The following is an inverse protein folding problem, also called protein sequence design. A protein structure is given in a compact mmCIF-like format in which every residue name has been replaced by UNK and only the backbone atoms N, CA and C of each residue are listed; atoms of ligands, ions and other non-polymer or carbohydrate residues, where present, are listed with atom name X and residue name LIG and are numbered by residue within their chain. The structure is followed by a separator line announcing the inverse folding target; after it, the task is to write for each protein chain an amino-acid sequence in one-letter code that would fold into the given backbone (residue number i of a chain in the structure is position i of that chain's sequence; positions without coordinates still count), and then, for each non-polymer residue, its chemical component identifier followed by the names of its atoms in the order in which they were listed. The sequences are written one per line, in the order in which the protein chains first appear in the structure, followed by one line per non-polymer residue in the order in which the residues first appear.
data_IF_874730306583
#
_entry.id   IF_874730306583
#
_cell.length_a   1.000
_cell.length_b   1.000
_cell.length_c   1.000
_cell.angle_alpha   90.00
_cell.angle_beta   90.00
_cell.angle_gamma   90.00
#
_symmetry.space_group_name_H-M   'P 1'
#
loop_
_entity.id
_entity.type
_entity.pdbx_description
1 polymer ?
#
# COMPACT_ATOMS: atom_id res chain seq x y z
N UNK A 1 -8.16 67.18 13.46
CA UNK A 1 -8.05 65.95 14.18
C UNK A 1 -8.43 64.54 13.41
N UNK A 2 -7.68 64.00 12.06
CA UNK A 2 -8.03 63.49 11.42
C UNK A 2 -6.74 61.95 11.17
N UNK A 3 -5.77 62.13 12.19
CA UNK A 3 -4.69 61.40 12.29
C UNK A 3 -4.21 60.40 13.37
N UNK A 4 -4.84 60.24 14.45
CA UNK A 4 -5.10 59.70 15.54
C UNK A 4 -5.80 57.86 15.42
N UNK A 5 -6.44 57.98 14.96
CA UNK A 5 -7.35 56.72 14.54
C UNK A 5 -7.13 55.91 13.57
N UNK A 6 -6.45 56.56 12.45
CA UNK A 6 -5.48 55.48 11.65
C UNK A 6 -4.30 54.56 11.71
N UNK A 7 -3.56 55.50 12.91
CA UNK A 7 -2.18 55.04 13.30
C UNK A 7 -2.10 53.75 14.64
N UNK A 8 -3.61 54.03 15.43
CA UNK A 8 -4.37 53.12 16.08
C UNK A 8 -4.61 51.38 15.24
N UNK A 9 -5.17 51.70 14.55
CA UNK A 9 -5.95 50.36 13.48
C UNK A 9 -4.32 49.99 12.70
N UNK A 10 -3.30 50.65 12.16
CA UNK A 10 -2.41 49.98 11.77
C UNK A 10 -1.51 49.30 12.33
N UNK A 11 -1.19 49.53 13.86
CA UNK A 11 -1.09 48.91 15.15
C UNK A 11 -1.41 47.91 15.47
N UNK A 12 -2.85 47.79 15.60
CA UNK A 12 -3.68 46.75 15.12
C UNK A 12 -3.93 45.44 13.88
N UNK A 13 -3.68 45.92 13.48
CA UNK A 13 -3.26 44.87 11.77
C UNK A 13 -2.02 44.52 12.22
N UNK A 14 -0.57 45.61 12.22
CA UNK A 14 0.53 45.00 12.48
C UNK A 14 0.68 43.49 13.72
N UNK A 15 0.22 44.15 14.53
CA UNK A 15 0.34 43.37 16.31
C UNK A 15 -0.70 42.38 15.90
N UNK A 16 -1.14 42.02 15.43
CA UNK A 16 -1.97 41.14 14.84
C UNK A 16 -1.81 39.77 13.61
N UNK A 17 -1.12 40.65 12.43
CA UNK A 17 -0.34 39.75 12.28
C UNK A 17 0.75 39.31 12.41
N UNK A 18 1.41 39.91 13.87
CA UNK A 18 2.48 39.71 14.14
C UNK A 18 2.37 37.88 15.42
N UNK A 19 1.35 38.58 16.17
CA UNK A 19 0.69 36.93 16.71
C UNK A 19 0.48 36.25 15.81
N UNK A 20 -0.20 36.29 14.85
CA UNK A 20 -0.37 35.13 14.19
C UNK A 20 0.80 34.47 13.51
N UNK A 21 1.80 35.27 13.03
CA UNK A 21 3.26 34.40 12.50
C UNK A 21 4.08 34.09 13.93
N UNK A 22 4.00 34.53 14.79
CA UNK A 22 4.54 33.99 16.21
C UNK A 22 3.85 32.69 16.08
N UNK A 23 2.32 32.21 16.53
CA UNK A 23 1.50 31.12 16.65
C UNK A 23 1.72 30.18 15.42
N UNK A 24 2.52 30.69 14.50
CA UNK A 24 3.18 29.61 13.37
C UNK A 24 4.52 29.15 13.83
N UNK A 25 5.38 29.45 14.74
CA UNK A 25 6.53 29.39 15.03
C UNK A 25 6.89 28.68 16.23
N UNK A 26 5.72 28.47 17.28
CA UNK A 26 5.93 27.63 18.50
C UNK A 26 5.42 26.16 18.35
N UNK A 27 4.84 25.66 17.02
CA UNK A 27 4.09 24.47 17.10
C UNK A 27 4.78 23.36 16.92
N UNK A 28 6.58 23.45 16.92
CA UNK A 28 6.89 22.46 16.99
C UNK A 28 8.27 22.07 17.61
N UNK A 29 7.54 21.98 19.23
CA UNK A 29 8.30 21.13 20.01
C UNK A 29 7.62 19.68 20.30
N UNK A 30 8.39 19.21 19.28
CA UNK A 30 8.43 17.55 19.74
C UNK A 30 8.89 17.27 21.17
N UNK A 31 7.46 16.68 22.22
CA UNK A 31 8.17 15.83 23.18
C UNK A 31 9.08 14.20 22.98
N UNK A 32 10.25 14.67 22.70
CA UNK A 32 10.97 13.60 23.12
C UNK A 32 9.91 12.56 23.87
N UNK A 33 9.97 11.09 23.67
CA UNK A 33 9.73 10.30 24.80
C UNK A 33 10.98 9.56 25.55
N UNK A 34 10.93 9.76 27.28
CA UNK A 34 12.11 9.68 27.84
C UNK A 34 12.56 7.51 27.40
N UNK A 35 13.85 7.84 27.81
CA UNK A 35 13.92 6.03 27.52
C UNK A 35 13.25 4.92 27.97
N UNK A 36 13.60 4.29 26.88
CA UNK A 36 12.42 3.00 27.97
C UNK A 36 13.07 1.88 28.67
N UNK A 37 12.21 1.93 30.00
CA UNK A 37 12.91 0.88 30.95
C UNK A 37 13.93 -0.39 30.36
N UNK A 38 14.90 -0.51 31.49
CA UNK A 38 16.28 -1.79 30.51
C UNK A 38 15.08 -2.61 30.95
N UNK A 39 15.63 -4.10 29.78
CA UNK A 39 15.12 -5.58 29.67
C UNK A 39 14.96 -5.88 30.79
N UNK A 40 13.38 -6.04 32.18
CA UNK A 40 13.51 -6.88 33.00
C UNK A 40 13.18 -8.77 32.24
N UNK A 41 14.29 -9.40 32.94
CA UNK A 41 13.87 -11.01 32.59
C UNK A 41 13.10 -11.45 32.59
N UNK A 42 11.73 -11.49 31.83
CA UNK A 42 10.62 -12.36 31.91
C UNK A 42 10.85 -14.03 31.78
N UNK A 43 11.00 -15.24 33.18
CA UNK A 43 10.70 -16.27 32.97
C UNK A 43 9.33 -16.35 31.85
N UNK A 44 10.06 -17.10 31.11
CA UNK A 44 8.84 -17.81 29.88
C UNK A 44 8.04 -19.24 30.62
N UNK A 45 7.05 -19.06 31.11
CA UNK A 45 6.90 -20.37 31.56
C UNK A 45 5.96 -21.13 29.85
N UNK A 46 6.10 -22.33 29.76
CA UNK A 46 5.44 -23.08 28.71
C UNK A 46 3.95 -22.96 28.70
N UNK A 47 3.34 -21.98 28.14
CA UNK A 47 1.89 -22.24 28.28
C UNK A 47 1.77 -23.64 27.60
N UNK A 48 0.97 -24.90 28.08
CA UNK A 48 0.69 -26.01 26.81
C UNK A 48 -0.17 -25.53 25.92
N UNK A 49 -0.49 -25.36 25.05
CA UNK A 49 -1.16 -25.37 23.57
C UNK A 49 -1.59 -26.51 23.88
N UNK A 50 -3.33 -26.80 24.38
CA UNK A 50 -3.97 -27.87 24.30
C UNK A 50 -4.13 -27.64 22.55
N UNK A 51 -3.94 -28.17 21.03
CA UNK A 51 -4.54 -27.89 19.79
C UNK A 51 -5.93 -28.29 19.98
N UNK A 52 -6.62 -27.51 20.26
CA UNK A 52 -7.89 -27.46 19.36
C UNK A 52 -8.12 -26.75 17.90
N UNK A 53 -8.21 -27.56 17.04
CA UNK A 53 -7.94 -27.77 15.64
C UNK A 53 -8.78 -26.89 15.38
N UNK A 54 -8.72 -25.84 15.14
CA UNK A 54 -9.37 -25.05 14.09
C UNK A 54 -9.11 -24.15 12.98
N UNK A 55 -9.18 -24.95 11.32
CA UNK A 55 -9.03 -24.77 10.25
C UNK A 55 -8.30 -23.42 9.73
N UNK A 56 -7.07 -22.94 10.02
CA UNK A 56 -6.59 -22.10 9.63
C UNK A 56 -5.77 -23.11 8.39
N UNK A 57 -6.19 -22.51 7.01
CA UNK A 57 -5.22 -23.52 5.77
C UNK A 57 -3.73 -22.01 5.37
N UNK A 58 -3.01 -22.90 6.23
CA UNK A 58 -1.38 -21.94 6.44
C UNK A 58 -0.97 -22.37 4.82
N UNK A 59 -0.44 -21.79 3.75
CA UNK A 59 0.13 -22.58 2.22
C UNK A 59 1.97 -21.91 2.85
N UNK A 60 2.31 -22.83 2.46
CA UNK A 60 4.03 -22.22 3.04
C UNK A 60 4.75 -23.41 2.05
N UNK A 61 5.83 -23.21 1.54
CA UNK A 61 6.42 -24.15 0.89
C UNK A 61 7.89 -24.13 2.04
N UNK A 62 7.82 -25.59 2.06
CA UNK A 62 8.73 -26.59 2.88
C UNK A 62 9.94 -26.75 2.18
N UNK A 63 10.58 -25.73 2.22
CA UNK A 63 11.98 -26.05 1.42
C UNK A 63 13.34 -26.81 2.39
N UNK A 64 13.55 -27.86 2.82
CA UNK A 64 14.49 -28.58 3.54
C UNK A 64 16.14 -27.52 3.18
N UNK A 65 16.33 -27.08 4.62
CA UNK A 65 17.52 -26.38 4.68
C UNK A 65 18.83 -27.27 4.47
N UNK A 66 18.59 -28.30 4.87
CA UNK A 66 19.45 -29.60 4.14
C UNK A 66 19.22 -30.82 4.09
N UNK A 67 19.14 -30.92 2.52
CA UNK A 67 19.09 -32.16 2.61
C UNK A 67 20.24 -33.33 2.75
N UNK A 68 19.67 -33.51 4.20
CA UNK A 68 20.69 -35.28 4.13
C UNK A 68 20.78 -36.86 3.77
N UNK A 69 21.29 -36.36 2.65
CA UNK A 69 20.85 -37.96 2.42
C UNK A 69 21.61 -39.55 2.88
N UNK A 70 20.98 -39.75 3.33
CA UNK A 70 20.62 -40.99 4.47
C UNK A 70 20.81 -42.41 3.88
N UNK A 71 20.80 -42.35 2.52
CA UNK A 71 20.62 -43.54 2.14
C UNK A 71 22.04 -44.41 2.22
N UNK A 72 22.18 -45.15 2.69
CA UNK A 72 23.01 -46.74 3.26
C UNK A 72 23.35 -46.80 1.23
N UNK A 73 24.47 -46.07 0.94
CA UNK A 73 25.05 -45.49 -0.22
C UNK A 73 25.35 -46.65 -1.17
N UNK A 74 25.78 -47.50 -0.22
CA UNK A 74 25.82 -48.88 -1.33
C UNK A 74 25.13 -50.83 -0.54
N UNK A 75 24.21 -51.60 -1.30
CA UNK A 75 24.16 -52.47 -0.65
C UNK A 75 24.86 -53.45 -1.00
N UNK A 76 25.57 -54.24 0.01
CA UNK A 76 26.85 -54.96 -0.49
C UNK A 76 26.50 -56.27 0.69
N UNK A 77 26.96 -57.19 0.77
CA UNK A 77 27.26 -58.49 1.72
C UNK A 77 28.40 -57.91 2.76
N UNK A 78 28.25 -57.84 4.21
CA UNK A 78 28.95 -57.56 4.86
C UNK A 78 30.02 -58.93 5.49
N UNK A 79 30.91 -58.47 5.24
CA UNK A 79 32.40 -59.07 5.19
C UNK A 79 32.46 -59.33 6.70
N UNK A 80 32.81 -58.71 7.31
CA UNK A 80 33.06 -58.16 9.06
C UNK A 80 32.71 -56.66 9.66
N UNK A 81 31.91 -57.21 10.93
CA UNK A 81 31.87 -55.94 11.58
C UNK A 81 33.37 -55.65 12.59
N UNK A 82 33.37 -54.22 12.18
CA UNK A 82 34.03 -53.54 13.41
C UNK A 82 34.40 -54.30 14.50
N UNK A 83 35.64 -54.18 15.30
CA UNK A 83 35.96 -55.01 16.62
C UNK A 83 35.87 -53.38 17.54
N UNK A 84 35.44 -53.02 18.81
CA UNK A 84 35.83 -52.60 19.95
C UNK A 84 36.24 -53.20 20.86
N UNK A 85 37.13 -52.30 21.72
CA UNK A 85 38.54 -52.93 22.55
C UNK A 85 37.82 -52.54 24.18
N UNK A 86 37.23 -53.58 24.57
CA UNK A 86 36.69 -53.64 25.74
C UNK A 86 36.95 -54.07 26.97
N UNK A 87 37.89 -54.17 28.01
CA UNK A 87 38.63 -54.18 28.78
C UNK A 87 40.10 -55.08 28.42
N UNK A 88 40.37 -54.37 27.16
CA UNK A 88 41.97 -55.50 26.16
C UNK A 88 41.70 -56.42 25.60
N UNK A 89 40.66 -56.84 25.45
CA UNK A 89 39.70 -58.31 24.08
C UNK A 89 39.28 -57.36 22.97
N UNK A 90 39.82 -57.62 21.89
CA UNK A 90 38.71 -57.10 20.78
C UNK A 90 37.32 -58.14 20.81
N UNK A 91 36.39 -57.64 20.41
CA UNK A 91 35.06 -58.09 20.43
C UNK A 91 34.44 -57.13 19.51
N UNK A 92 33.52 -57.91 18.37
CA UNK A 92 32.55 -57.19 17.41
C UNK A 92 31.49 -56.46 18.16
N UNK A 93 31.24 -55.37 17.65
CA UNK A 93 30.49 -54.14 17.56
C UNK A 93 28.91 -54.60 18.09
N UNK A 94 28.33 -53.84 19.26
CA UNK A 94 26.84 -54.33 19.56
C UNK A 94 26.31 -52.77 19.70
N UNK A 95 25.32 -52.63 19.55
CA UNK A 95 24.11 -51.59 19.68
C UNK A 95 24.14 -51.14 21.15
N UNK A 96 24.58 -49.96 20.97
CA UNK A 96 25.09 -48.99 22.26
C UNK A 96 26.26 -48.99 22.60
N UNK A 97 27.55 -49.33 21.92
CA UNK A 97 28.43 -48.93 22.03
C UNK A 97 29.36 -47.92 21.65
N UNK A 98 30.07 -47.44 22.59
CA UNK A 98 30.57 -45.74 21.60
C UNK A 98 31.70 -45.90 20.65
N UNK A 99 31.38 -45.30 19.71
CA UNK A 99 32.55 -44.75 18.60
C UNK A 99 32.82 -43.86 18.29
N UNK A 100 34.04 -44.06 17.63
CA UNK A 100 34.79 -42.82 17.85
C UNK A 100 34.71 -41.88 16.05
N UNK A 101 34.93 -40.75 16.13
CA UNK A 101 34.93 -40.55 14.52
C UNK A 101 36.22 -41.08 13.66
N UNK A 102 35.80 -41.58 12.77
CA UNK A 102 36.52 -42.10 12.00
C UNK A 102 36.87 -43.60 12.40
N UNK A 103 36.40 -44.53 13.00
CA UNK A 103 36.15 -45.85 13.21
C UNK A 103 35.25 -46.46 12.09
N UNK A 104 36.26 -47.51 11.12
CA UNK A 104 35.22 -48.64 10.09
C UNK A 104 34.61 -49.32 11.05
N UNK A 105 33.15 -49.17 10.57
CA UNK A 105 31.87 -50.05 11.42
C UNK A 105 31.83 -51.47 10.67
N UNK A 106 31.92 -51.53 9.54
CA UNK A 106 32.01 -52.68 8.83
C UNK A 106 32.96 -52.38 7.67
N UNK A 107 33.50 -53.80 7.23
CA UNK A 107 34.14 -54.12 5.71
C UNK A 107 32.93 -54.77 5.11
N UNK A 108 32.76 -54.00 3.98
CA UNK A 108 32.02 -54.38 2.93
C UNK A 108 32.80 -55.69 1.72
N UNK A 109 32.24 -57.05 1.30
CA UNK A 109 33.06 -57.54 0.49
C UNK A 109 32.69 -56.78 -1.16
N UNK A 110 34.54 -56.43 -1.57
CA UNK A 110 34.51 -55.72 -2.55
C UNK A 110 34.31 -56.12 -4.13
N UNK A 111 34.07 -57.30 -3.98
CA UNK A 111 33.92 -57.98 -5.12
C UNK A 111 32.43 -57.68 -5.83
N UNK A 112 31.27 -57.89 -5.48
CA UNK A 112 29.90 -57.10 -5.72
C UNK A 112 30.36 -55.92 -6.22
N UNK A 113 30.60 -54.85 -5.55
CA UNK A 113 31.18 -53.66 -5.64
C UNK A 113 31.84 -53.12 -7.02
N UNK A 114 32.61 -54.38 -7.16
CA UNK A 114 33.95 -54.07 -8.35
C UNK A 114 33.42 -54.91 -9.43
N UNK A 115 32.28 -55.95 -9.68
CA UNK A 115 31.34 -56.27 -10.65
C UNK A 115 30.44 -55.60 -11.16
N UNK A 116 30.21 -54.73 -10.38
CA UNK A 116 28.97 -53.37 -10.61
C UNK A 116 29.56 -51.99 -11.25
N UNK A 117 30.86 -52.26 -10.94
CA UNK A 117 31.61 -50.83 -11.78
C UNK A 117 32.19 -51.64 -12.85
N UNK A 118 32.43 -52.60 -13.07
CA UNK A 118 32.91 -53.44 -14.31
C UNK A 118 32.16 -53.75 -15.40
N UNK A 119 30.01 -53.99 -14.81
CA UNK A 119 29.29 -54.29 -15.56
C UNK A 119 28.69 -52.36 -16.22
N UNK A 120 28.73 -51.63 -15.26
CA UNK A 120 28.82 -49.99 -15.36
C UNK A 120 29.88 -49.78 -16.12
N UNK A 121 30.99 -50.01 -16.70
CA UNK A 121 32.07 -49.36 -17.72
C UNK A 121 31.82 -50.18 -18.89
N UNK A 122 31.43 -51.29 -18.73
CA UNK A 122 31.14 -52.38 -20.03
C UNK A 122 30.03 -51.58 -20.59
N UNK A 123 28.62 -51.49 -20.18
CA UNK A 123 27.78 -50.83 -20.51
C UNK A 123 28.12 -49.50 -20.99
N UNK A 124 29.13 -48.68 -20.68
CA UNK A 124 29.82 -47.72 -21.05
C UNK A 124 29.99 -47.32 -22.66
N UNK A 125 30.98 -48.59 -22.67
CA UNK A 125 31.66 -48.94 -23.67
C UNK A 125 31.03 -48.90 -25.13
N UNK A 126 30.44 -49.97 -24.60
CA UNK A 126 28.65 -50.21 -25.67
C UNK A 126 27.80 -48.86 -26.03
N UNK A 127 27.41 -48.25 -25.15
CA UNK A 127 26.30 -47.06 -25.36
C UNK A 127 27.75 -46.09 -26.21
N UNK A 128 28.98 -46.00 -25.91
CA UNK A 128 29.65 -45.34 -26.81
C UNK A 128 29.63 -46.00 -28.59
N UNK A 129 30.06 -47.28 -28.33
CA UNK A 129 30.49 -47.72 -30.01
C UNK A 129 28.93 -47.47 -30.63
N UNK A 130 27.64 -47.43 -29.81
CA UNK A 130 26.14 -47.26 -30.51
C UNK A 130 26.76 -45.44 -30.75
N UNK A 131 26.76 -45.07 -29.92
CA UNK A 131 26.67 -43.25 -30.88
C UNK A 131 27.59 -43.15 -32.00
N UNK A 132 28.81 -43.75 -32.00
CA UNK A 132 29.73 -43.47 -33.34
C UNK A 132 29.47 -44.06 -34.25
N UNK A 133 28.79 -45.63 -34.56
CA UNK A 133 28.01 -46.01 -35.36
C UNK A 133 26.49 -44.65 -35.98
N UNK A 134 25.95 -44.74 -35.30
CA UNK A 134 24.89 -43.34 -35.50
C UNK A 134 25.42 -42.29 -35.83
N UNK A 135 26.64 -41.90 -35.01
CA UNK A 135 27.03 -40.64 -36.02
C UNK A 135 27.27 -40.76 -37.41
N UNK A 136 28.11 -41.91 -37.76
CA UNK A 136 28.54 -42.14 -39.01
C UNK A 136 27.58 -42.30 -39.72
N UNK A 137 26.49 -42.62 -39.60
CA UNK A 137 25.11 -43.23 -40.23
C UNK A 137 24.53 -41.49 -40.44
N UNK A 138 24.83 -40.79 -39.61
CA UNK A 138 24.35 -39.40 -39.89
C UNK A 138 25.23 -38.13 -40.84
N UNK A 139 26.60 -39.10 -40.73
CA UNK A 139 27.22 -38.06 -41.45
C UNK A 139 27.33 -38.70 -42.82
N UNK A 140 26.51 -40.06 -43.35
CA UNK A 140 26.16 -40.33 -44.22
C UNK A 140 24.90 -39.60 -44.99
N UNK A 141 24.13 -39.48 -43.70
CA UNK A 141 22.39 -39.17 -44.59
C UNK A 141 22.56 -37.72 -44.95
N UNK A 142 23.18 -36.77 -43.69
CA UNK A 142 24.09 -35.17 -43.98
C UNK A 142 24.46 -35.38 -45.57
N UNK A 143 25.29 -36.21 -45.82
CA UNK A 143 26.57 -35.87 -47.24
C UNK A 143 25.58 -35.93 -48.28
N UNK A 144 24.70 -36.96 -48.18
CA UNK A 144 23.59 -37.51 -49.25
C UNK A 144 22.40 -36.55 -49.51
N UNK A 145 21.77 -35.85 -48.49
CA UNK A 145 21.16 -34.27 -48.66
C UNK A 145 21.83 -33.63 -49.43
N UNK A 146 23.18 -32.84 -48.86
CA UNK A 146 23.79 -32.09 -49.42
C UNK A 146 23.65 -32.33 -50.83
N UNK A 147 24.26 -33.66 -51.42
CA UNK A 147 24.22 -34.54 -53.10
C UNK A 147 23.27 -33.81 -53.41
N UNK A 148 21.90 -34.61 -52.88
CA UNK A 148 20.63 -34.22 -53.71
C UNK A 148 19.85 -33.25 -53.84
N UNK A 149 20.27 -32.26 -52.93
CA UNK A 149 20.24 -30.54 -52.80
C UNK A 149 20.93 -30.31 -53.96
N UNK A 150 21.95 -30.41 -54.17
CA UNK A 150 22.66 -30.26 -55.34
C UNK A 150 22.40 -30.55 -56.87
N UNK A 151 21.85 -31.58 -56.91
CA UNK A 151 21.11 -31.84 -58.24
C UNK A 151 20.12 -32.19 -58.30
N UNK A 152 19.14 -31.61 -57.15
CA UNK A 152 18.17 -30.98 -57.14
C UNK A 152 18.06 -29.21 -58.03
N UNK A 153 19.41 -28.65 -57.39
CA UNK A 153 19.57 -27.20 -57.94
C UNK A 153 19.63 -27.48 -59.49
N UNK A 154 20.76 -27.91 -59.77
CA UNK A 154 20.53 -28.39 -60.96
C UNK A 154 19.48 -29.03 -62.41
N UNK A 155 18.33 -29.30 -61.42
CA UNK A 155 16.97 -29.95 -62.21
C UNK A 155 17.44 -31.06 -62.50
N UNK A 156 18.28 -32.20 -62.11
CA UNK A 156 18.60 -33.52 -62.66
C UNK A 156 17.80 -34.47 -62.07
N UNK A 157 17.10 -34.00 -60.68
CA UNK A 157 16.41 -34.60 -59.64
C UNK A 157 14.82 -34.35 -59.99
N UNK A 158 14.01 -35.03 -59.57
CA UNK A 158 12.82 -34.89 -59.21
C UNK A 158 12.19 -34.33 -57.84
N UNK A 159 11.69 -33.44 -57.25
CA UNK A 159 11.81 -33.01 -55.79
C UNK A 159 11.11 -34.48 -54.99
N UNK A 160 10.67 -35.14 -55.49
CA UNK A 160 10.12 -36.34 -54.17
C UNK A 160 11.49 -37.01 -53.60
N UNK A 161 12.52 -37.38 -54.30
CA UNK A 161 13.90 -37.75 -54.07
C UNK A 161 14.47 -36.90 -52.54
N UNK A 162 14.73 -35.16 -53.18
CA UNK A 162 15.07 -34.47 -52.33
C UNK A 162 14.01 -34.68 -50.56
N UNK A 163 12.87 -34.82 -50.77
CA UNK A 163 11.87 -35.32 -49.62
C UNK A 163 12.63 -36.38 -48.78
N UNK A 164 12.48 -37.30 -49.57
CA UNK A 164 13.67 -38.70 -49.13
C UNK A 164 14.78 -38.24 -48.41
N UNK A 165 15.76 -37.83 -48.92
CA UNK A 165 16.96 -37.26 -48.53
C UNK A 165 16.59 -36.73 -46.82
N UNK A 166 15.86 -35.59 -47.09
CA UNK A 166 15.23 -34.88 -45.80
C UNK A 166 14.72 -35.48 -44.76
N UNK A 167 14.25 -36.60 -45.38
CA UNK A 167 13.30 -37.34 -44.10
C UNK A 167 14.51 -38.70 -43.08
N UNK A 168 15.10 -38.48 -44.17
CA UNK A 168 16.60 -39.42 -43.56
C UNK A 168 17.46 -39.21 -43.06
N UNK A 169 17.71 -37.96 -43.06
CA UNK A 169 18.32 -37.08 -42.63
C UNK A 169 17.89 -36.55 -41.04
N UNK A 170 16.42 -36.23 -41.15
CA UNK A 170 15.76 -35.88 -40.01
C UNK A 170 15.85 -37.23 -39.20
N UNK A 171 15.54 -38.22 -39.75
CA UNK A 171 14.95 -39.39 -38.94
C UNK A 171 16.66 -39.94 -38.38
N UNK A 172 18.00 -39.83 -38.85
CA UNK A 172 19.26 -39.92 -38.16
C UNK A 172 19.37 -38.88 -37.15
N UNK A 173 18.98 -37.61 -37.33
CA UNK A 173 19.72 -36.88 -36.01
C UNK A 173 18.74 -37.10 -35.15
N UNK A 174 17.99 -37.72 -35.28
CA UNK A 174 16.59 -37.70 -34.50
C UNK A 174 17.34 -39.17 -32.97
N UNK A 175 17.73 -40.22 -34.13
CA UNK A 175 18.43 -41.42 -33.37
C UNK A 175 19.33 -41.27 -32.80
N UNK A 176 20.49 -39.96 -33.49
CA UNK A 176 21.91 -39.81 -32.52
C UNK A 176 21.67 -38.96 -31.36
N UNK A 177 20.53 -38.22 -31.64
CA UNK A 177 20.19 -37.32 -30.24
C UNK A 177 20.08 -38.05 -28.99
N UNK A 178 18.99 -39.33 -29.32
CA UNK A 178 18.50 -40.22 -27.91
C UNK A 178 19.43 -40.94 -27.81
N UNK A 179 20.37 -41.67 -28.47
CA UNK A 179 21.68 -42.14 -27.94
C UNK A 179 22.67 -40.71 -27.36
N UNK A 180 22.71 -39.99 -27.67
CA UNK A 180 23.69 -38.69 -26.69
C UNK A 180 22.69 -38.48 -25.70
N UNK A 181 21.88 -38.69 -25.39
CA UNK A 181 20.65 -38.84 -24.17
C UNK A 181 20.92 -39.79 -23.36
N UNK A 182 21.21 -40.78 -23.82
CA UNK A 182 21.08 -42.30 -23.40
C UNK A 182 23.05 -42.28 -22.82
N UNK A 183 24.00 -41.98 -23.39
CA UNK A 183 25.09 -42.19 -23.27
C UNK A 183 25.40 -40.87 -21.75
N UNK A 184 24.69 -39.66 -21.57
CA UNK A 184 24.91 -39.00 -20.60
C UNK A 184 24.24 -39.21 -19.13
N UNK A 185 23.02 -39.99 -19.17
CA UNK A 185 22.55 -40.58 -18.31
C UNK A 185 23.13 -41.77 -17.40
N UNK A 186 23.98 -42.81 -18.19
CA UNK A 186 24.21 -43.93 -18.35
C UNK A 186 26.33 -43.46 -17.92
N UNK A 187 26.46 -42.49 -18.39
CA UNK A 187 28.02 -41.94 -17.73
C UNK A 187 27.89 -41.11 -16.08
N UNK A 188 26.98 -40.43 -15.78
CA UNK A 188 26.27 -40.70 -14.24
C UNK A 188 26.23 -41.62 -13.46
N UNK A 189 25.42 -42.52 -13.87
CA UNK A 189 25.12 -44.12 -13.39
C UNK A 189 26.54 -44.16 -12.77
N UNK A 190 27.54 -44.69 -13.82
CA UNK A 190 29.01 -44.49 -13.70
C UNK A 190 29.69 -44.23 -12.55
N UNK A 191 29.94 -42.59 -12.83
CA UNK A 191 30.46 -41.46 -11.68
C UNK A 191 29.74 -41.73 -10.65
N UNK A 192 28.71 -42.26 -10.28
CA UNK A 192 27.67 -42.80 -8.80
C UNK A 192 28.24 -43.98 -8.55
N UNK A 193 28.37 -45.05 -9.00
CA UNK A 193 29.15 -46.58 -8.76
C UNK A 193 30.25 -46.31 -8.16
N UNK A 194 31.32 -45.46 -9.30
CA UNK A 194 32.76 -45.13 -8.94
C UNK A 194 33.37 -44.43 -7.53
N UNK A 195 32.15 -43.32 -7.70
CA UNK A 195 31.89 -43.25 -5.83
C UNK A 195 31.72 -43.72 -4.86
N UNK A 196 31.01 -44.77 -5.05
CA UNK A 196 30.27 -45.50 -4.04
C UNK A 196 31.51 -46.61 -3.53
N UNK A 197 31.82 -47.00 -4.86
CA UNK A 197 33.46 -48.57 -4.84
C UNK A 197 34.37 -47.30 -3.94
N UNK A 198 34.99 -46.06 -4.14
CA UNK A 198 35.94 -45.65 -3.33
C UNK A 198 35.74 -45.30 -2.14
N UNK A 199 34.39 -44.72 -1.72
CA UNK A 199 34.07 -44.29 0.13
C UNK A 199 33.24 -45.53 0.75
N UNK A 200 33.82 -46.52 0.87
CA UNK A 200 33.02 -47.56 1.64
C UNK A 200 33.41 -47.60 2.63
N UNK A 201 32.80 -46.43 3.44
CA UNK A 201 32.85 -46.26 4.85
C UNK A 201 31.42 -45.90 5.87
N UNK A 202 31.16 -46.48 6.56
CA UNK A 202 29.68 -46.41 7.35
C UNK A 202 29.67 -45.58 8.44
N UNK A 203 28.81 -44.30 7.91
CA UNK A 203 28.91 -43.20 9.06
C UNK A 203 27.80 -43.92 10.03
N UNK A 204 28.15 -43.14 11.25
CA UNK A 204 27.02 -43.25 12.20
C UNK A 204 25.72 -42.52 12.24
N UNK A 205 24.16 -42.83 12.54
CA UNK A 205 23.10 -41.80 12.34
C UNK A 205 23.71 -40.88 13.14
N UNK A 206 22.94 -39.45 13.02
CA UNK A 206 23.22 -38.13 12.93
C UNK A 206 22.49 -38.03 14.56
N UNK A 207 21.57 -38.77 15.20
CA UNK A 207 20.48 -39.21 15.97
C UNK A 207 21.71 -39.25 17.42
N UNK A 208 22.87 -40.44 17.03
CA UNK A 208 23.34 -40.69 18.56
C UNK A 208 24.52 -39.49 18.78
N UNK A 209 24.59 -38.38 17.92
CA UNK A 209 25.73 -37.10 18.02
C UNK A 209 25.25 -36.04 18.52
N UNK A 210 23.75 -36.16 17.94
CA UNK A 210 23.28 -34.45 17.76
C UNK A 210 21.47 -34.76 18.37
N UNK A 211 21.28 -33.71 19.00
CA UNK A 211 19.79 -34.19 19.44
C UNK A 211 18.68 -33.15 18.02
N UNK A 212 17.94 -33.22 17.16
CA UNK A 212 17.20 -32.70 15.81
C UNK A 212 16.20 -32.14 17.03
N UNK A 213 15.93 -30.68 16.90
CA UNK A 213 14.43 -30.69 17.34
C UNK A 213 14.21 -29.22 16.57
N UNK A 214 13.10 -29.50 16.08
CA UNK A 214 12.37 -28.87 14.93
C UNK A 214 11.53 -27.69 15.67
N UNK A 215 12.09 -26.03 15.44
CA UNK A 215 11.68 -24.81 16.07
C UNK A 215 11.12 -24.13 14.67
N UNK A 216 10.17 -23.15 14.93
CA UNK A 216 9.96 -22.60 14.30
C UNK A 216 10.59 -21.07 14.05
N UNK A 217 11.26 -20.96 13.20
CA UNK A 217 11.93 -19.82 12.92
C UNK A 217 10.89 -18.43 12.24
N UNK A 218 11.22 -17.49 12.50
CA UNK A 218 10.24 -16.50 11.40
C UNK A 218 11.53 -16.58 10.31
N UNK A 219 11.01 -16.75 8.97
CA UNK A 219 11.81 -16.89 7.71
C UNK A 219 11.88 -14.77 7.74
N UNK A 220 11.25 -14.41 7.92
CA UNK A 220 11.32 -12.92 7.98
C UNK A 220 11.08 -11.70 9.11
N UNK A 221 12.12 -10.91 9.83
CA UNK A 221 11.83 -10.29 10.70
C UNK A 221 11.68 -8.75 10.43
N UNK A 222 10.18 -8.73 10.40
CA UNK A 222 9.44 -6.66 9.98
C UNK A 222 9.71 -6.17 10.73
N UNK A 223 10.21 -4.60 10.59
CA UNK A 223 10.11 -3.62 11.91
C UNK A 223 10.03 -2.47 11.66
N UNK A 224 9.30 -2.32 12.18
CA UNK A 224 8.62 -0.64 11.90
C UNK A 224 9.13 0.53 12.40
N UNK A 225 9.64 1.79 12.46
CA UNK A 225 10.20 2.58 13.69
C UNK A 225 11.19 1.65 14.60
N UNK A 226 11.91 0.37 13.81
CA UNK A 226 13.07 0.26 14.42
C UNK A 226 12.40 -1.05 15.71
N UNK A 227 11.35 -1.01 16.07
CA UNK A 227 10.17 -2.35 16.92
C UNK A 227 10.11 -3.11 16.03
N UNK A 228 9.78 -4.39 16.22
CA UNK A 228 9.35 -5.77 15.80
C UNK A 228 8.01 -5.46 15.30
N UNK A 229 7.24 -5.65 14.34
CA UNK A 229 5.97 -5.17 13.46
C UNK A 229 5.43 -6.62 13.15
N UNK A 230 4.12 -7.29 13.30
CA UNK A 230 3.38 -7.65 12.22
C UNK A 230 2.51 -7.05 11.48
N UNK A 231 2.64 -6.89 10.14
CA UNK A 231 1.91 -6.30 9.53
C UNK A 231 0.56 -7.37 9.25
N UNK A 232 -0.61 -6.49 9.32
CA UNK A 232 -2.15 -7.66 9.08
C UNK A 232 -2.60 -6.43 8.11
N UNK A 233 -2.75 -7.01 6.94
CA UNK A 233 -3.40 -6.28 5.56
C UNK A 233 -4.94 -6.50 5.48
N UNK A 234 -5.94 -5.49 5.17
CA UNK A 234 -7.39 -5.73 4.73
C UNK A 234 -7.28 -5.57 3.20
N UNK A 235 -7.68 -5.96 2.37
CA UNK A 235 -8.46 -5.36 1.10
C UNK A 235 -9.79 -5.15 0.23
N UNK A 236 -10.22 -3.35 0.58
CA UNK A 236 -11.63 -3.33 0.54
C UNK A 236 -12.16 -4.16 -0.76
N UNK A 237 -13.47 -4.34 -1.30
CA UNK A 237 -14.16 -4.82 -2.06
C UNK A 237 -14.76 -3.85 -2.99
N UNK A 238 -14.68 -4.20 -4.42
CA UNK A 238 -14.88 -3.21 -5.45
C UNK A 238 -15.95 -2.19 -5.40
N UNK A 239 -15.86 -1.14 -5.22
CA UNK A 239 -17.04 -0.10 -4.93
C UNK A 239 -16.72 0.36 -3.55
N UNK A 240 -16.12 0.02 -2.51
CA UNK A 240 -16.45 0.70 -1.27
C UNK A 240 -14.61 0.99 -0.75
N UNK A 241 -15.33 2.49 0.34
CA UNK A 241 -13.89 2.86 0.29
C UNK A 241 -13.55 3.18 1.95
N UNK A 242 -11.85 2.94 1.42
CA UNK A 242 -11.40 2.41 2.68
C UNK A 242 -11.53 3.09 3.53
N UNK A 243 -12.26 4.31 4.32
CA UNK A 243 -12.19 4.82 5.44
C UNK A 243 -13.89 3.89 5.63
N UNK A 244 -14.55 3.76 5.20
CA UNK A 244 -15.95 3.00 5.49
C UNK A 244 -16.04 1.42 5.86
N UNK A 245 -14.79 1.15 5.54
CA UNK A 245 -14.40 -0.54 6.02
C UNK A 245 -13.85 -0.25 7.09
N UNK A 246 -12.83 0.74 6.85
CA UNK A 246 -11.83 0.84 8.54
C UNK A 246 -13.05 1.28 9.72
N UNK A 247 -13.93 2.66 9.49
CA UNK A 247 -14.99 2.87 10.00
C UNK A 247 -15.97 1.39 10.78
N UNK A 248 -15.99 0.88 10.06
CA UNK A 248 -16.95 -0.13 11.03
C UNK A 248 -15.96 -1.42 11.10
N UNK A 249 -14.94 -1.64 10.79
CA UNK A 249 -13.48 -2.60 11.71
C UNK A 249 -12.96 -2.42 12.69
N UNK A 250 -13.25 -1.19 13.09
CA UNK A 250 -12.47 -0.15 13.73
C UNK A 250 -12.75 -0.47 15.30
N UNK A 251 -14.24 -0.54 15.55
CA UNK A 251 -14.77 -0.99 17.03
C UNK A 251 -14.56 -2.38 17.18
N UNK A 252 -14.41 -3.29 15.98
CA UNK A 252 -13.94 -4.67 16.51
C UNK A 252 -12.79 -4.91 17.08
N UNK A 253 -11.61 -4.21 16.31
CA UNK A 253 -10.42 -4.15 16.32
C UNK A 253 -10.08 -3.43 17.63
N UNK A 254 -10.56 -2.61 18.23
CA UNK A 254 -10.77 -1.89 19.57
C UNK A 254 -11.01 -2.81 20.64
N UNK A 255 -11.28 -4.01 20.78
CA UNK A 255 -12.08 -5.19 21.52
C UNK A 255 -10.71 -5.56 21.80
N UNK A 256 -10.07 -6.02 20.73
CA UNK A 256 -8.61 -6.93 20.79
C UNK A 256 -7.96 -6.81 22.07
N UNK A 257 -7.78 -7.11 23.26
CA UNK A 257 -6.51 -6.93 24.48
C UNK A 257 -5.54 -7.34 23.99
N UNK A 258 -4.30 -6.83 23.72
CA UNK A 258 -3.27 -7.05 23.57
C UNK A 258 -2.48 -7.67 24.83
N UNK A 259 -1.28 -8.38 24.40
CA UNK A 259 -0.69 -8.59 25.73
C UNK A 259 0.40 -7.52 26.22
N UNK A 260 0.80 -7.76 27.66
CA UNK A 260 1.79 -5.79 27.79
C UNK A 260 3.21 -5.88 27.37
N UNK A 261 3.04 -4.88 26.74
CA UNK A 261 4.40 -4.72 25.82
C UNK A 261 4.27 -4.45 23.91
N UNK A 262 2.62 -4.66 24.11
CA UNK A 262 2.42 -4.59 22.68
C UNK A 262 1.49 -3.46 22.43
N UNK A 263 1.87 -3.19 21.29
CA UNK A 263 0.82 -1.60 21.13
C UNK A 263 0.56 -2.05 19.54
N UNK A 264 -0.80 -1.92 19.37
CA UNK A 264 -1.57 -1.73 17.53
C UNK A 264 -1.46 -0.28 17.35
N UNK A 265 -0.65 0.32 16.03
CA UNK A 265 -1.01 1.40 15.39
C UNK A 265 -1.20 1.21 14.18
N UNK A 266 -2.22 2.00 13.36
CA UNK A 266 -3.33 1.55 12.29
C UNK A 266 -1.84 2.90 10.85
N UNK A 267 -1.44 1.80 10.27
CA UNK A 267 -0.64 2.13 8.88
C UNK A 267 -1.35 2.47 7.81
N UNK A 268 -0.22 2.51 6.80
CA UNK A 268 -1.40 2.73 5.14
C UNK A 268 -1.96 3.27 4.54
N UNK A 269 -3.29 3.60 4.39
CA UNK A 269 -3.91 4.42 3.53
C UNK A 269 -4.67 5.40 4.74
N UNK A 270 -5.04 5.10 5.90
CA UNK A 270 -5.32 5.75 7.05
C UNK A 270 -4.75 6.66 7.69
N UNK A 271 -3.05 6.51 7.99
CA UNK A 271 -2.32 6.84 8.14
C UNK A 271 -1.87 8.32 6.98
N UNK A 272 -2.04 7.99 5.49
CA UNK A 272 -1.62 8.94 4.40
C UNK A 272 -2.73 10.19 5.00
N UNK A 273 -4.37 9.43 5.04
CA UNK A 273 -5.17 10.13 4.66
C UNK A 273 -5.05 11.22 6.49
N UNK A 274 -4.59 10.89 7.42
CA UNK A 274 -4.79 11.35 8.51
C UNK A 274 -3.24 12.01 8.78
N UNK A 275 -2.71 12.25 8.13
CA UNK A 275 -1.23 13.06 7.89
C UNK A 275 -2.08 14.56 6.59
N UNK A 276 -2.88 14.23 5.42
CA UNK A 276 -3.32 14.54 4.98
C UNK A 276 -4.12 15.62 5.03
N UNK A 277 -5.36 15.00 6.06
CA UNK A 277 -6.15 15.63 6.63
C UNK A 277 -5.43 16.88 7.96
N UNK A 278 -4.63 16.68 8.21
CA UNK A 278 -3.34 17.57 9.06
C UNK A 278 -3.11 18.53 8.90
N UNK A 279 -2.23 18.47 7.36
CA UNK A 279 -2.01 19.63 6.55
C UNK A 279 -2.52 20.38 5.34
N UNK A 280 -3.66 19.61 5.02
CA UNK A 280 -4.90 20.47 4.72
C UNK A 280 -5.70 21.50 6.08
N UNK A 281 -5.61 20.63 7.04
CA UNK A 281 -6.50 21.57 7.99
C UNK A 281 -5.51 22.48 8.96
N UNK A 282 -4.18 22.66 8.39
CA UNK A 282 -3.14 23.81 8.74
C UNK A 282 -3.68 24.96 7.41
N UNK A 283 -3.36 24.47 6.48
CA UNK A 283 -4.02 25.29 5.04
C UNK A 283 -5.48 26.01 5.47
N UNK A 284 -6.33 25.46 5.66
CA UNK A 284 -7.82 25.63 6.10
C UNK A 284 -7.73 26.85 7.02
N UNK A 285 -7.02 26.86 7.98
CA UNK A 285 -7.08 27.89 9.38
C UNK A 285 -6.09 29.09 8.56
N UNK A 286 -5.33 28.58 7.86
CA UNK A 286 -4.00 30.05 7.41
C UNK A 286 -5.24 30.70 6.38
N UNK A 287 -5.55 29.99 5.30
CA UNK A 287 -6.63 30.59 4.16
C UNK A 287 -7.72 31.21 4.99
N UNK A 288 -8.46 30.77 6.14
CA UNK A 288 -9.22 31.16 6.56
C UNK A 288 -8.70 32.64 7.73
N UNK A 289 -7.80 32.76 8.02
CA UNK A 289 -7.16 33.64 8.30
C UNK A 289 -6.79 34.87 7.01
N UNK A 290 -5.96 34.57 6.16
CA UNK A 290 -6.23 34.97 4.74
C UNK A 290 -7.51 35.66 4.63
N UNK A 291 -8.00 34.81 4.50
CA UNK A 291 -9.79 35.90 4.04
C UNK A 291 -9.79 37.23 4.98
N UNK A 292 -10.43 36.41 6.11
CA UNK A 292 -10.92 37.36 7.64
C UNK A 292 -9.69 38.76 7.05
N UNK A 293 -8.92 38.43 6.97
CA UNK A 293 -7.68 39.50 6.79
C UNK A 293 -7.84 40.85 5.77
N UNK A 294 -8.33 39.80 4.41
CA UNK A 294 -8.76 41.10 2.78
C UNK A 294 -9.91 41.48 3.31
N UNK A 295 -10.97 40.75 3.68
CA UNK A 295 -12.07 41.23 4.20
C UNK A 295 -12.24 42.54 5.50
N UNK A 296 -11.30 42.60 6.56
CA UNK A 296 -11.17 43.73 7.30
C UNK A 296 -10.35 44.97 6.47
N UNK A 297 -9.47 44.60 5.54
CA UNK A 297 -9.07 45.42 5.28
C UNK A 297 -9.84 46.31 3.74
N UNK A 298 -10.78 45.00 3.16
CA UNK A 298 -11.80 45.66 2.39
C UNK A 298 -12.75 46.58 3.06
N UNK A 299 -13.72 45.97 3.48
CA UNK A 299 -14.45 46.52 4.97
C UNK A 299 -13.82 47.77 5.56
N UNK A 300 -12.89 47.79 6.18
CA UNK A 300 -12.11 49.01 7.44
C UNK A 300 -12.77 48.54 7.96
N UNK A 301 -13.75 47.32 8.52
CA UNK A 301 -14.41 47.30 9.72
C UNK A 301 -14.36 45.90 10.51
N UNK A 302 -14.26 44.87 11.37
CA UNK A 302 -14.23 43.86 11.97
C UNK A 302 -15.32 42.65 11.81
N UNK A 303 -16.38 43.45 12.50
CA UNK A 303 -17.80 43.18 12.58
C UNK A 303 -18.37 42.33 11.22
N UNK A 304 -17.86 43.38 9.96
CA UNK A 304 -18.71 42.67 8.75
C UNK A 304 -18.16 41.38 8.65
N UNK A 305 -17.07 41.34 8.30
CA UNK A 305 -16.25 39.49 8.10
C UNK A 305 -16.34 38.88 9.21
N UNK A 306 -16.86 39.13 10.49
CA UNK A 306 -17.63 38.29 11.09
C UNK A 306 -19.02 38.24 10.99
N UNK A 307 -19.67 38.59 10.52
CA UNK A 307 -21.09 37.72 10.07
C UNK A 307 -20.77 37.45 8.48
N UNK A 308 -20.11 37.40 7.65
CA UNK A 308 -19.36 36.66 6.54
C UNK A 308 -18.93 34.74 7.30
N UNK A 309 -18.29 34.83 8.40
CA UNK A 309 -18.37 33.63 9.16
C UNK A 309 -19.44 33.25 9.75
N UNK A 310 -20.25 34.22 10.51
CA UNK A 310 -21.61 33.15 11.41
C UNK A 310 -22.27 32.80 10.00
N UNK A 311 -22.44 33.07 8.77
CA UNK A 311 -22.60 32.31 7.67
C UNK A 311 -22.39 31.26 7.09
N UNK A 312 -21.07 30.67 7.41
CA UNK A 312 -20.31 29.37 7.16
C UNK A 312 -21.45 28.25 7.60
N UNK A 313 -21.42 28.34 9.44
CA UNK A 313 -21.71 26.78 9.46
C UNK A 313 -23.65 26.68 8.82
N UNK A 314 -24.05 27.52 8.51
CA UNK A 314 -25.68 27.36 8.00
C UNK A 314 -25.31 26.78 6.56
N UNK A 315 -23.64 26.77 5.76
CA UNK A 315 -23.78 26.15 4.77
C UNK A 315 -23.27 24.90 5.07
N UNK A 316 -22.73 24.87 6.02
CA UNK A 316 -22.43 23.15 6.53
C UNK A 316 -24.33 22.56 6.55
N UNK A 317 -24.77 22.82 6.99
CA UNK A 317 -26.03 22.03 7.12
C UNK A 317 -26.27 21.69 5.50
N UNK A 318 -26.16 22.40 5.26
CA UNK A 318 -26.25 21.98 3.33
C UNK A 318 -25.36 20.59 3.39
N UNK A 319 -24.09 20.92 3.68
CA UNK A 319 -23.34 19.58 3.21
C UNK A 319 -23.72 18.44 3.94
N UNK A 320 -24.17 18.56 5.10
CA UNK A 320 -24.51 17.22 5.96
C UNK A 320 -25.70 16.70 5.49
N UNK A 321 -26.51 17.62 5.27
CA UNK A 321 -27.84 17.08 4.35
C UNK A 321 -27.72 16.75 2.61
N UNK A 322 -26.86 17.19 2.08
CA UNK A 322 -26.12 15.93 0.96
C UNK A 322 -25.53 14.32 1.66
N UNK A 323 -24.72 14.60 2.20
CA UNK A 323 -23.88 13.22 2.56
C UNK A 323 -25.42 12.88 2.89
N UNK A 324 -26.49 12.89 3.50
CA UNK A 324 -27.42 12.13 4.39
C UNK A 324 -27.93 11.74 3.57
N UNK A 325 -28.85 12.28 2.49
CA UNK A 325 -30.01 12.04 1.56
C UNK A 325 -28.80 11.16 0.44
N UNK A 326 -27.74 11.56 -0.20
CA UNK A 326 -26.58 10.61 -0.46
C UNK A 326 -26.41 9.13 -0.18
N UNK A 327 -26.58 9.29 1.21
CA UNK A 327 -26.07 8.00 2.10
C UNK A 327 -24.71 7.59 1.74
N UNK A 328 -23.76 8.53 1.88
CA UNK A 328 -21.98 8.61 1.49
C UNK A 328 -21.64 9.22 2.63
N UNK A 329 -20.17 8.09 3.05
CA UNK A 329 -19.72 8.47 4.15
C UNK A 329 -19.01 9.90 4.09
N UNK A 330 -18.61 10.36 4.99
CA UNK A 330 -17.61 11.67 5.26
C UNK A 330 -16.20 10.91 4.82
N UNK A 331 -15.38 11.21 4.15
CA UNK A 331 -14.21 10.94 3.51
C UNK A 331 -13.16 12.57 3.46
N UNK A 332 -11.86 11.83 3.24
CA UNK A 332 -11.01 12.92 2.55
C UNK A 332 -11.62 13.88 1.67
N UNK A 333 -11.72 13.08 0.70
CA UNK A 333 -12.49 13.82 -0.65
C UNK A 333 -13.46 14.83 -0.22
N UNK A 334 -15.11 14.43 0.59
CA UNK A 334 -15.31 15.03 0.97
C UNK A 334 -15.40 16.53 1.74
N UNK A 335 -14.28 16.55 3.03
CA UNK A 335 -13.59 17.50 3.65
C UNK A 335 -12.75 18.04 2.17
N UNK A 336 -11.93 17.81 1.28
CA UNK A 336 -11.72 18.89 0.45
C UNK A 336 -13.19 19.84 -0.39
N UNK A 337 -13.84 19.07 -0.64
CA UNK A 337 -15.20 19.88 -1.13
C UNK A 337 -15.71 20.75 -0.06
N UNK A 338 -15.94 20.41 1.35
CA UNK A 338 -15.97 21.22 2.21
C UNK A 338 -15.10 22.52 2.00
N UNK A 339 -13.89 22.62 1.89
CA UNK A 339 -13.06 23.50 2.06
C UNK A 339 -12.81 24.55 0.70
N UNK A 340 -13.22 24.13 -0.16
CA UNK A 340 -13.84 24.81 -1.50
C UNK A 340 -14.83 25.38 -1.09
N UNK A 341 -16.14 24.68 -0.89
CA UNK A 341 -17.47 25.78 -0.58
C UNK A 341 -17.34 27.07 -0.07
N UNK A 342 -16.46 26.80 1.09
CA UNK A 342 -16.51 27.54 1.91
C UNK A 342 -15.59 29.25 1.62
N UNK A 343 -15.44 28.87 -0.05
CA UNK A 343 -14.54 30.07 -0.58
C UNK A 343 -15.36 30.73 -1.46
N UNK A 344 -16.62 29.43 -1.95
CA UNK A 344 -17.78 30.24 -2.76
C UNK A 344 -18.85 30.88 -2.22
N UNK A 345 -19.01 30.07 -0.49
CA UNK A 345 -19.87 30.63 0.17
C UNK A 345 -19.36 32.05 0.46
N UNK A 346 -18.05 32.30 1.18
CA UNK A 346 -17.35 34.02 1.18
C UNK A 346 -17.41 34.42 -0.03
N UNK A 347 -17.34 34.22 -1.29
CA UNK A 347 -17.39 35.17 -2.34
C UNK A 347 -18.68 35.81 -2.88
N UNK A 348 -20.03 34.81 -2.54
CA UNK A 348 -21.40 34.93 -2.75
C UNK A 348 -21.75 36.26 -1.58
N UNK A 349 -21.57 35.93 -0.04
CA UNK A 349 -21.47 37.14 0.71
C UNK A 349 -20.86 38.21 0.48
N UNK A 350 -19.60 38.58 -0.20
CA UNK A 350 -18.78 39.29 0.02
C UNK A 350 -19.61 40.49 -1.36
N UNK A 351 -20.00 39.98 -2.32
CA UNK A 351 -20.36 40.56 -3.44
C UNK A 351 -22.35 41.38 -3.25
N UNK A 352 -22.57 40.64 -1.85
CA UNK A 352 -23.88 41.09 -1.67
C UNK A 352 -23.54 42.27 -0.63
N UNK A 353 -22.81 41.91 0.23
CA UNK A 353 -22.16 43.40 1.21
C UNK A 353 -22.15 44.44 -0.06
N UNK A 354 -20.98 44.73 -1.13
CA UNK A 354 -20.72 45.31 -1.46
C UNK A 354 -21.56 46.44 -2.02
N UNK A 355 -22.98 45.43 -2.51
CA UNK A 355 -24.27 45.93 -3.00
C UNK A 355 -24.90 47.23 -2.19
N UNK A 356 -24.96 46.23 -0.68
CA UNK A 356 -25.47 47.08 0.84
C UNK A 356 -24.99 48.75 0.63
N UNK A 357 -23.80 48.43 0.62
CA UNK A 357 -22.35 49.56 0.95
C UNK A 357 -23.26 50.80 -0.05
N UNK A 358 -22.52 50.04 -1.02
CA UNK A 358 -23.00 51.75 -2.66
C UNK A 358 -24.31 51.73 -2.27
N UNK A 359 -25.58 51.11 -2.10
CA UNK A 359 -26.73 51.15 -2.15
C UNK A 359 -26.78 52.40 -0.92
N UNK A 360 -26.33 52.26 0.28
CA UNK A 360 -26.25 52.94 1.56
C UNK A 360 -25.45 54.43 1.62
N UNK A 361 -24.03 54.25 0.96
CA UNK A 361 -23.50 55.37 0.51
C UNK A 361 -24.46 56.30 -0.70
N UNK A 362 -25.12 55.75 -1.70
CA UNK A 362 -26.08 56.41 -2.17
C UNK A 362 -27.24 56.93 -1.22
N UNK A 363 -27.70 57.04 -0.14
CA UNK A 363 -28.47 57.31 0.67
C UNK A 363 -29.90 56.68 1.01
N UNK A 364 -29.43 55.20 0.24
CA UNK A 364 -30.90 54.24 0.65
C UNK A 364 -31.08 54.17 2.09
N UNK A 365 -32.47 54.49 2.67
CA UNK A 365 -32.94 53.30 3.64
C UNK A 365 -32.51 51.85 3.79
N UNK A 366 -31.48 51.78 4.67
CA UNK A 366 -31.00 50.16 5.26
C UNK A 366 -31.84 48.92 4.84
N UNK A 367 -32.66 48.98 5.36
CA UNK A 367 -34.00 47.65 4.96
C UNK A 367 -34.19 48.14 2.90
N UNK A 368 -34.63 49.33 2.36
CA UNK A 368 -34.83 49.15 1.35
C UNK A 368 -33.28 48.81 0.27
N UNK A 369 -31.90 49.18 0.95
CA UNK A 369 -30.46 49.23 0.26
C UNK A 369 -30.69 47.68 0.43
N UNK A 370 -30.89 46.73 1.42
CA UNK A 370 -31.07 45.06 1.53
C UNK A 370 -31.80 44.59 0.61
N UNK A 371 -32.90 44.70 1.02
CA UNK A 371 -33.58 44.44 -0.24
C UNK A 371 -33.41 44.22 -2.01
N UNK A 372 -32.93 45.38 -2.26
CA UNK A 372 -32.36 45.71 -3.82
C UNK A 372 -31.12 45.45 -4.09
N UNK A 373 -30.03 44.98 -2.77
CA UNK A 373 -29.19 44.28 -3.23
C UNK A 373 -29.32 42.65 -3.11
N UNK A 374 -30.39 42.34 -2.30
CA UNK A 374 -30.56 41.17 -2.60
C UNK A 374 -31.47 40.27 -3.76
N UNK A 375 -32.19 41.62 -4.61
CA UNK A 375 -33.24 41.22 -5.93
C UNK A 375 -31.99 41.30 -6.79
N UNK A 376 -31.29 42.21 -6.98
CA UNK A 376 -30.54 42.32 -8.11
C UNK A 376 -28.99 41.15 -8.23
N UNK A 377 -28.66 40.61 -7.01
CA UNK A 377 -27.92 39.73 -6.76
C UNK A 377 -28.55 38.39 -6.99
N UNK A 378 -29.73 38.13 -6.97
CA UNK A 378 -30.70 36.89 -6.63
C UNK A 378 -30.23 36.12 -8.08
N UNK A 379 -30.43 36.70 -9.35
CA UNK A 379 -30.43 36.25 -10.67
C UNK A 379 -29.19 35.64 -11.06
N UNK A 380 -27.77 36.71 -10.73
CA UNK A 380 -26.62 36.05 -10.63
C UNK A 380 -25.99 34.91 -10.05
N UNK A 381 -26.51 35.12 -8.97
CA UNK A 381 -26.23 33.94 -8.01
C UNK A 381 -26.32 32.98 -8.73
N UNK A 382 -27.75 32.56 -9.04
CA UNK A 382 -28.82 31.38 -9.25
C UNK A 382 -28.37 30.67 -10.66
N UNK A 383 -27.42 31.96 -11.80
CA UNK A 383 -26.72 31.42 -12.42
C UNK A 383 -25.32 30.64 -12.26
N UNK A 384 -24.44 31.10 -11.51
CA UNK A 384 -23.34 30.95 -10.47
C UNK A 384 -23.68 29.00 -10.43
N UNK A 385 -24.64 28.82 -9.74
CA UNK A 385 -25.07 27.77 -8.89
C UNK A 385 -25.64 26.76 -9.91
N UNK A 386 -26.67 26.90 -10.45
CA UNK A 386 -26.86 25.97 -11.90
C UNK A 386 -25.85 25.65 -12.58
N UNK A 387 -24.82 26.50 -13.19
CA UNK A 387 -23.53 26.34 -13.70
C UNK A 387 -22.51 25.26 -13.29
N UNK A 388 -22.23 25.52 -11.85
CA UNK A 388 -21.65 24.81 -11.01
C UNK A 388 -22.22 23.50 -11.02
N UNK A 389 -23.68 23.17 -10.41
CA UNK A 389 -24.24 22.00 -10.17
C UNK A 389 -24.03 21.49 -11.60
N UNK A 390 -24.86 21.90 -12.59
CA UNK A 390 -24.46 21.32 -14.13
C UNK A 390 -22.84 21.49 -14.22
N UNK A 391 -22.15 21.25 -14.14
CA UNK A 391 -20.91 21.33 -14.23
C UNK A 391 -20.79 20.10 -13.48
N UNK A 392 -20.72 19.80 -12.40
CA UNK A 392 -20.41 18.69 -11.80
C UNK A 392 -21.16 17.61 -11.66
N UNK A 393 -22.80 17.60 -12.39
CA UNK A 393 -24.00 16.45 -12.51
C UNK A 393 -22.65 15.20 -13.07
N UNK A 394 -22.23 15.44 -14.44
CA UNK A 394 -21.04 14.62 -15.12
C UNK A 394 -20.34 13.58 -14.32
N UNK A 395 -19.52 14.63 -13.31
CA UNK A 395 -18.64 14.04 -12.76
C UNK A 395 -19.26 13.11 -11.69
N UNK A 396 -20.65 13.30 -10.88
CA UNK A 396 -20.99 12.56 -9.93
C UNK A 396 -21.40 11.44 -10.45
N UNK A 397 -21.62 11.29 -11.83
CA UNK A 397 -22.24 9.92 -12.53
C UNK A 397 -21.00 9.11 -12.76
N UNK A 398 -20.13 9.62 -13.86
CA UNK A 398 -18.89 9.03 -13.99
C UNK A 398 -17.69 8.80 -13.30
N UNK A 399 -17.40 9.77 -12.48
CA UNK A 399 -16.06 10.15 -11.91
C UNK A 399 -15.84 8.94 -10.32
N UNK A 400 -16.49 7.73 -10.62
CA UNK A 400 -16.35 6.78 -9.40
C UNK A 400 -16.67 6.99 -8.17
N UNK A 401 -16.13 6.29 -7.25
CA UNK A 401 -16.62 6.58 -5.73
C UNK A 401 -15.43 7.62 -4.89
N UNK A 402 -14.53 8.12 -5.02
CA UNK A 402 -13.78 9.12 -4.66
C UNK A 402 -14.18 10.07 -5.24
N UNK A 403 -14.37 10.68 -6.00
CA UNK A 403 -15.16 11.79 -7.01
C UNK A 403 -16.76 12.45 -6.68
N UNK A 404 -17.36 11.54 -6.51
CA UNK A 404 -18.59 11.36 -5.90
C UNK A 404 -18.64 11.95 -4.48
N UNK A 405 -18.10 11.40 -3.41
CA UNK A 405 -18.26 12.14 -2.40
C UNK A 405 -17.89 13.75 -1.99
N UNK A 406 -16.92 14.03 -3.40
CA UNK A 406 -17.24 15.75 -3.29
C UNK A 406 -17.69 16.22 -3.92
N UNK A 407 -18.43 15.34 -4.97
CA UNK A 407 -19.31 16.38 -5.91
C UNK A 407 -20.04 16.12 -5.05
N UNK A 408 -20.87 15.58 -4.28
CA UNK A 408 -22.15 15.85 -3.43
C UNK A 408 -22.38 16.30 -2.08
N UNK A 409 -21.19 16.93 -1.94
CA UNK A 409 -21.19 17.94 -0.87
C UNK A 409 -21.03 19.11 -1.35
N UNK A 410 -20.48 19.03 -2.99
CA UNK A 410 -20.58 20.55 -3.30
C UNK A 410 -22.20 20.79 -3.63
N UNK A 411 -22.90 20.01 -4.09
CA UNK A 411 -23.94 20.02 -4.97
C UNK A 411 -24.89 20.41 -3.84
N UNK A 412 -25.24 19.26 -2.69
CA UNK A 412 -25.91 19.64 -1.42
C UNK A 412 -25.84 20.80 -0.72
N UNK A 413 -24.40 21.26 -0.85
CA UNK A 413 -23.74 22.94 0.06
C UNK A 413 -24.49 23.61 -0.47
N UNK A 414 -24.12 23.47 -2.10
CA UNK A 414 -24.55 25.36 -2.81
C UNK A 414 -25.84 25.30 -2.69
N UNK A 415 -26.54 24.30 -2.88
CA UNK A 415 -28.13 24.61 -3.46
C UNK A 415 -28.71 24.80 -1.68
N UNK A 416 -28.18 24.11 -0.60
CA UNK A 416 -28.94 24.42 0.49
C UNK A 416 -28.30 25.79 0.62
N UNK A 417 -27.16 26.02 1.05
CA UNK A 417 -26.45 27.24 1.33
C UNK A 417 -26.67 28.32 0.76
N UNK A 418 -27.20 28.38 -0.56
CA UNK A 418 -27.83 29.52 -1.79
C UNK A 418 -28.85 29.87 -1.15
N UNK A 419 -29.64 29.02 -0.86
CA UNK A 419 -31.27 29.45 -0.19
C UNK A 419 -31.28 30.02 1.45
N UNK A 420 -30.04 29.45 1.94
CA UNK A 420 -30.08 29.70 3.34
C UNK A 420 -29.51 31.11 3.84
N UNK A 421 -28.34 31.02 2.71
CA UNK A 421 -27.56 32.35 2.89
C UNK A 421 -28.43 33.85 2.21
N UNK A 422 -29.39 33.48 1.10
CA UNK A 422 -29.58 34.31 0.67
C UNK A 422 -31.12 34.92 1.49
N UNK A 423 -31.73 34.27 2.41
CA UNK A 423 -32.70 34.60 3.43
C UNK A 423 -32.00 34.91 4.75
N UNK A 424 -31.25 34.57 5.31
CA UNK A 424 -30.54 34.54 7.13
C UNK A 424 -29.42 35.77 6.24
N UNK A 425 -28.38 36.07 5.46
CA UNK A 425 -27.38 36.57 5.52
C UNK A 425 -28.10 37.90 5.31
N UNK A 426 -29.46 38.15 4.89
CA UNK A 426 -29.57 40.00 4.74
C UNK A 426 -30.29 39.90 6.46
N UNK A 427 -31.16 39.03 6.61
CA UNK A 427 -31.48 39.38 8.21
C UNK A 427 -30.66 39.26 9.29
N UNK A 428 -29.45 38.50 9.18
CA UNK A 428 -28.42 39.03 9.99
C UNK A 428 -28.06 40.45 10.36
N UNK A 429 -27.68 40.71 8.90
CA UNK A 429 -27.41 42.05 8.31
C UNK A 429 -27.94 43.19 9.26
N UNK A 430 -29.33 43.25 9.21
CA UNK A 430 -30.26 44.18 9.18
C UNK A 430 -30.29 43.87 10.74
N UNK A 431 -30.17 42.79 11.79
CA UNK A 431 -30.07 42.88 13.45
C UNK A 431 -28.77 43.28 13.43
N UNK A 432 -27.47 42.87 12.97
CA UNK A 432 -26.11 43.74 13.15
C UNK A 432 -26.21 45.21 13.36
N UNK A 433 -26.95 45.92 12.44
CA UNK A 433 -26.63 47.61 12.09
C UNK A 433 -27.92 47.68 13.07
N UNK A 434 -28.76 47.71 12.80
CA UNK A 434 -29.99 48.53 14.01
C UNK A 434 -30.19 47.80 15.41
N UNK A 435 -29.59 46.18 15.86
CA UNK A 435 -29.76 45.87 16.81
C UNK A 435 -28.93 45.98 17.97
N UNK A 436 -27.45 45.81 17.12
CA UNK A 436 -26.57 46.26 17.96
C UNK A 436 -25.73 47.16 17.78
N UNK A 437 -25.94 48.16 17.08
CA UNK A 437 -25.24 49.49 16.53
C UNK A 437 -23.87 49.31 17.03
N UNK A 438 -23.05 48.10 16.75
CA UNK A 438 -21.63 47.84 16.70
C UNK A 438 -20.92 48.41 15.12
N UNK A 439 -21.85 48.95 14.09
CA UNK A 439 -21.46 49.53 12.72
C UNK A 439 -22.10 50.62 12.50
N UNK A 440 -21.32 51.31 13.42
CA UNK A 440 -21.61 53.25 13.63
C UNK A 440 -21.23 53.83 11.67
N UNK A 441 -22.50 53.62 11.10
CA UNK A 441 -22.22 54.79 9.77
C UNK A 441 -22.83 56.71 10.30
N UNK A 442 -21.69 57.29 9.80
CA UNK A 442 -21.13 58.52 9.98
C UNK A 442 -21.90 58.94 8.90
N UNK A 443 -23.32 59.49 8.57
CA UNK A 443 -24.03 60.51 8.45
C UNK A 443 -25.70 60.37 8.09
N UNK A 444 -26.18 60.65 9.71
CA UNK A 444 -27.29 61.47 9.49
C UNK A 444 -27.58 62.60 9.76
N UNK A 445 -27.58 63.64 8.32
CA UNK A 445 -27.97 64.64 8.36
C UNK A 445 -29.35 64.33 8.41
N UNK A 446 -29.93 65.10 9.44
CA UNK A 446 -31.43 65.44 9.34
C UNK A 446 -31.39 66.26 8.33
N UNK A 447 -32.06 65.92 7.40
CA UNK A 447 -33.24 66.65 6.39
C UNK A 447 -34.12 67.56 6.98
N UNK A 448 -33.64 68.74 7.06
CA UNK A 448 -34.04 70.08 7.40
C UNK A 448 -35.12 70.42 6.71
N UNK A 449 -36.69 69.56 6.56
CA UNK A 449 -37.54 70.42 6.24
C UNK A 449 -37.83 71.63 6.67
N UNK A 450 -37.11 72.62 6.06
CA UNK A 450 -37.08 74.18 6.11
C UNK A 450 -37.97 74.52 5.33
N UNK A 451 -39.15 75.14 6.38
CA UNK A 451 -40.05 75.77 5.80
C UNK A 451 -40.98 76.43 4.16
N UNK A 452 -41.56 76.40 3.93
CA UNK A 452 -42.32 77.14 2.67
C UNK A 452 -42.72 78.56 3.47
N UNK A 453 -42.24 79.73 3.09
CA UNK A 453 -43.22 80.87 2.91
C UNK A 453 -42.59 81.71 1.83
#
# INVERSE_FOLDING_TARGET
MKTSEGSIMRKFIFSFAIVVMAGLTTGCAKREPGPPPGPRAVRVALARTESAATGGSYAGSLEPRTRLNLAFGVPGRVRSLGSVRDGGKERPLREGDRVTKGQVLALLDDSDLQHQAASSSLAMSTASADLASSEASLAQAEADLVRARGLAASGAVPGAELERAETLAKAARGRTAALRAQKGSRGEQVAIARRAASDARLLSPIEQVARLSTEFEPQKIVRQDLERTITVGAVTKDGELASALFADAKPAIDRIKLPPGYSMTFGGEQEMQAKAFASVSIALKVSVALIFLTLVWQFANVFKPLIVFAAIPFGMVGVVLGLVVTKTNFGFMAFLGVTSLIGVIVSHIIVLFDFIEEAREHGTELHRAVIDAGLVRLRPVLVTVLATVGGLVPLALEGGPMWRQLVYVQIGGLLLATLVTKGVVPLLYVLFVETLHLVEWKNEQPHDTGGGQ
#
